data_IF_761384067988
#
_entry.id   IF_761384067988
#
_cell.length_a   1.000
_cell.length_b   1.000
_cell.length_c   1.000
_cell.angle_alpha   90.00
_cell.angle_beta   90.00
_cell.angle_gamma   90.00
#
_symmetry.space_group_name_H-M   'P 1'
#
loop_
_entity.id
_entity.type
_entity.pdbx_description
1 polymer ?
#
# COMPACT_ATOMS: atom_id res chain seq x y z
N UNK A 1 1.44 -9.41 15.17
CA UNK A 1 2.55 -9.13 16.30
C UNK A 1 3.62 -10.36 15.78
N UNK A 2 4.94 -10.33 16.33
CA UNK A 2 5.71 -10.89 16.60
C UNK A 2 6.70 -10.87 14.98
N UNK A 3 6.57 -9.90 14.27
CA UNK A 3 7.33 -9.67 13.09
C UNK A 3 9.00 -9.53 13.01
N UNK A 4 9.59 -9.78 12.52
CA UNK A 4 10.92 -9.84 12.97
C UNK A 4 11.66 -9.11 11.59
N UNK A 5 10.93 -9.33 10.43
CA UNK A 5 11.22 -8.24 9.60
C UNK A 5 10.38 -7.55 9.04
N UNK A 6 10.53 -6.24 8.18
CA UNK A 6 9.71 -5.39 7.29
C UNK A 6 9.95 -4.90 6.32
N UNK A 7 9.48 -5.20 5.12
CA UNK A 7 10.01 -4.73 3.95
C UNK A 7 9.37 -3.80 3.45
N UNK A 8 10.08 -2.89 3.06
CA UNK A 8 8.89 -1.71 2.22
C UNK A 8 9.62 -1.41 1.04
N UNK A 9 9.23 -1.57 -0.24
CA UNK A 9 9.22 -1.25 -1.96
C UNK A 9 8.38 -0.64 -2.25
N UNK A 10 9.12 0.87 -2.97
CA UNK A 10 8.27 1.39 -3.54
C UNK A 10 8.63 1.54 -5.34
N UNK A 11 7.60 1.39 -6.13
CA UNK A 11 8.11 0.87 -7.20
C UNK A 11 7.42 1.80 -8.88
N UNK A 12 7.93 2.78 -9.52
CA UNK A 12 7.02 3.55 -9.88
C UNK A 12 7.23 3.05 -11.76
N UNK A 13 5.92 3.01 -12.26
CA UNK A 13 5.95 3.01 -13.96
C UNK A 13 5.70 4.21 -14.30
N UNK A 14 5.66 4.13 -15.53
CA UNK A 14 4.91 5.20 -16.54
C UNK A 14 3.54 5.76 -15.98
N UNK A 15 2.52 4.54 -15.44
CA UNK A 15 1.26 4.95 -14.85
C UNK A 15 1.22 4.70 -13.65
N UNK A 16 1.44 4.24 -12.68
CA UNK A 16 1.66 4.40 -11.62
C UNK A 16 2.09 4.24 -10.42
N UNK A 17 2.17 4.51 -9.54
CA UNK A 17 3.40 4.61 -8.46
C UNK A 17 2.75 2.66 -7.54
N UNK A 18 3.45 2.17 -6.91
CA UNK A 18 3.33 1.17 -6.42
C UNK A 18 4.17 0.73 -4.91
N UNK A 19 3.60 0.97 -4.32
CA UNK A 19 3.89 0.57 -2.77
C UNK A 19 3.35 -0.41 -2.05
N UNK A 20 4.52 -1.52 -1.44
CA UNK A 20 4.38 -2.41 -0.98
C UNK A 20 5.15 -2.56 0.57
N UNK A 21 4.11 -2.50 1.70
CA UNK A 21 4.70 -2.65 3.12
C UNK A 21 4.69 -4.52 3.63
N UNK A 22 5.28 -5.15 3.75
CA UNK A 22 5.30 -6.58 4.14
C UNK A 22 6.19 -6.96 5.31
N UNK A 23 5.33 -7.62 6.29
CA UNK A 23 6.25 -8.24 7.39
C UNK A 23 5.73 -9.71 7.57
N UNK A 24 6.42 -10.16 8.34
CA UNK A 24 6.78 -11.85 8.43
C UNK A 24 6.14 -12.31 10.13
N UNK A 25 5.21 -11.45 10.46
CA UNK A 25 4.87 -11.46 11.90
C UNK A 25 3.46 -12.76 11.46
N UNK A 26 2.76 -12.67 12.47
CA UNK A 26 1.72 -13.89 12.45
C UNK A 26 0.41 -13.83 11.63
N UNK A 27 0.59 -12.65 11.21
CA UNK A 27 -0.53 -12.30 9.68
C UNK A 27 -1.97 -12.37 10.68
N UNK A 28 -2.84 -12.34 9.70
CA UNK A 28 -4.53 -12.81 10.07
C UNK A 28 -5.55 -13.28 9.47
N UNK A 29 -6.45 -13.56 9.20
CA UNK A 29 -7.48 -13.71 7.86
C UNK A 29 -8.11 -12.57 7.51
N UNK A 30 -7.56 -11.80 6.34
CA UNK A 30 -7.93 -10.64 5.91
C UNK A 30 -9.69 -10.76 5.38
N UNK A 31 -10.36 -11.88 5.40
CA UNK A 31 -11.45 -12.15 4.71
C UNK A 31 -12.59 -12.04 6.14
N UNK A 32 -11.71 -12.67 7.14
CA UNK A 32 -12.96 -13.10 8.39
C UNK A 32 -12.84 -12.01 9.73
N UNK A 33 -11.09 -11.26 9.90
CA UNK A 33 -11.05 -10.84 11.07
C UNK A 33 -11.50 -9.23 11.20
N UNK A 34 -11.28 -9.10 12.30
CA UNK A 34 -11.85 -7.85 12.71
C UNK A 34 -10.30 -7.12 12.54
N UNK A 35 -9.04 -7.39 12.48
CA UNK A 35 -8.10 -6.56 11.87
C UNK A 35 -8.38 -5.84 11.04
N UNK A 36 -8.89 -6.03 10.04
CA UNK A 36 -9.19 -5.51 9.10
C UNK A 36 -10.00 -3.84 9.20
N UNK A 37 -10.43 -3.97 10.49
CA UNK A 37 -11.56 -2.45 11.06
C UNK A 37 -11.07 -2.38 12.23
N UNK A 38 -9.39 -2.58 12.62
CA UNK A 38 -8.70 -1.81 13.43
C UNK A 38 -8.22 -0.36 12.87
N UNK A 39 -8.44 0.84 13.70
CA UNK A 39 -7.91 1.72 13.29
C UNK A 39 -6.80 1.85 12.60
N UNK A 40 -5.77 1.46 12.52
CA UNK A 40 -4.75 1.49 11.77
C UNK A 40 -4.89 1.40 10.18
N UNK A 41 -5.48 -0.10 10.13
CA UNK A 41 -5.35 -0.69 8.61
C UNK A 41 -6.63 0.18 8.49
N UNK A 42 -7.96 0.77 8.77
CA UNK A 42 -8.76 1.43 8.61
C UNK A 42 -8.10 3.36 8.18
N UNK A 43 -7.56 3.72 9.26
CA UNK A 43 -7.04 4.89 8.41
C UNK A 43 -5.55 5.05 7.27
N UNK A 44 -5.34 3.97 7.51
CA UNK A 44 -4.44 3.81 5.97
C UNK A 44 -5.34 3.32 4.91
N UNK A 45 -6.48 2.79 5.33
CA UNK A 45 -7.27 2.54 3.75
C UNK A 45 -7.99 3.84 3.34
N UNK A 46 -8.22 4.67 4.58
CA UNK A 46 -8.96 6.03 4.26
C UNK A 46 -7.85 7.32 3.40
N UNK A 47 -6.53 7.31 4.40
CA UNK A 47 -5.89 8.34 3.49
C UNK A 47 -5.63 7.93 1.89
N UNK A 48 -4.94 6.48 2.16
CA UNK A 48 -5.09 5.67 0.26
C UNK A 48 -5.89 6.46 -0.70
N UNK A 49 -7.40 6.08 -0.09
CA UNK A 49 -8.58 6.41 -0.75
C UNK A 49 -8.68 7.82 -0.97
N UNK A 50 -7.88 8.43 -0.19
CA UNK A 50 -8.46 10.18 0.25
C UNK A 50 -7.17 11.11 -1.18
N UNK A 51 -6.40 10.04 -1.55
CA UNK A 51 -4.92 10.40 -2.12
C UNK A 51 -5.46 9.91 -3.48
N UNK A 52 -6.12 9.50 -3.91
CA UNK A 52 -7.23 9.11 -5.16
C UNK A 52 -6.12 7.69 -5.60
N UNK A 53 -5.76 6.72 -4.36
CA UNK A 53 -5.36 5.71 -4.53
C UNK A 53 -5.90 4.62 -4.37
N UNK A 54 -5.62 3.30 -4.86
CA UNK A 54 -6.00 2.03 -4.29
C UNK A 54 -5.24 1.61 -3.25
N UNK A 55 -6.41 0.87 -2.34
CA UNK A 55 -5.35 0.33 -0.87
C UNK A 55 -6.01 -1.22 -1.11
N UNK A 56 -4.82 -2.38 -0.68
CA UNK A 56 -5.22 -3.46 -1.28
C UNK A 56 -4.21 -4.22 0.40
N UNK A 57 -4.76 -5.59 1.08
CA UNK A 57 -4.05 -6.10 1.94
C UNK A 57 -4.51 -7.52 1.93
N UNK A 58 -3.41 -7.99 1.71
CA UNK A 58 -3.38 -9.59 2.16
C UNK A 58 -2.70 -10.11 2.97
N UNK A 59 -3.20 -11.11 4.17
CA UNK A 59 -2.45 -11.75 5.55
C UNK A 59 -3.30 -12.75 5.04
N UNK A 60 -2.82 -13.98 5.87
CA UNK A 60 -3.08 -15.39 6.13
C UNK A 60 -2.15 -15.89 7.64
N UNK A 61 -2.88 -16.58 8.48
CA UNK A 61 -2.71 -16.64 9.95
C UNK A 61 -1.18 -17.35 9.53
N UNK A 62 0.14 -17.39 9.94
CA UNK A 62 1.75 -17.58 9.61
C UNK A 62 1.86 -17.36 8.59
N UNK A 63 1.71 -16.30 7.34
CA UNK A 63 2.39 -15.95 6.43
C UNK A 63 2.99 -14.63 6.49
N UNK A 64 2.18 -13.87 7.53
CA UNK A 64 2.26 -12.01 7.78
C UNK A 64 1.37 -11.69 7.34
N UNK A 65 1.67 -10.47 6.81
CA UNK A 65 0.89 -8.95 6.42
C UNK A 65 1.32 -8.52 4.87
N UNK A 66 0.74 -8.59 4.15
CA UNK A 66 1.20 -7.36 2.67
C UNK A 66 0.03 -6.60 2.73
N UNK A 67 0.54 -5.07 3.13
CA UNK A 67 -0.17 -3.96 2.55
C UNK A 67 0.51 -3.98 0.91
N UNK A 68 -0.98 -3.13 -0.04
CA UNK A 68 -0.16 -2.63 -1.09
C UNK A 68 -1.11 -1.54 -1.54
N UNK A 69 -0.45 -0.18 -1.90
CA UNK A 69 -0.95 1.26 -2.01
C UNK A 69 -0.88 1.21 -3.57
N UNK A 70 -1.66 1.72 -4.85
CA UNK A 70 -1.42 2.15 -6.10
C UNK A 70 -2.01 3.54 -6.35
N UNK A 71 -1.38 4.07 -6.80
CA UNK A 71 -1.12 6.02 -6.91
C UNK A 71 -1.22 6.05 -8.16
N UNK A 72 -2.17 6.14 -9.29
CA UNK A 72 -2.31 6.68 -10.24
C UNK A 72 -1.20 7.80 -10.56
N UNK A 73 -0.23 7.96 -11.05
CA UNK A 73 0.44 9.34 -11.69
C UNK A 73 0.39 8.91 -13.20
N UNK A 74 0.03 10.50 -13.37
CA UNK A 74 -0.30 11.11 -14.42
C UNK A 74 0.97 12.40 -14.89
N UNK A 75 1.77 11.44 -15.73
CA UNK A 75 2.64 11.98 -16.35
C UNK A 75 2.23 13.53 -16.24
N UNK A 76 2.80 14.73 -15.39
CA UNK A 76 2.71 15.76 -15.77
C UNK A 76 3.21 16.36 -17.51
N UNK A 77 2.77 17.07 -18.17
CA UNK A 77 3.52 17.20 -19.58
C UNK A 77 4.66 17.76 -18.84
N UNK A 78 6.13 17.10 -19.62
CA UNK A 78 7.41 17.59 -19.11
C UNK A 78 7.16 19.07 -19.38
N UNK A 79 7.81 19.45 -18.44
CA UNK A 79 7.88 21.20 -18.44
C UNK A 79 8.91 21.32 -19.60
N UNK A 80 9.27 20.63 -20.62
CA UNK A 80 9.70 20.91 -21.83
C UNK A 80 8.82 21.50 -23.44
N UNK A 81 8.61 22.96 -22.68
CA UNK A 81 8.18 24.01 -23.97
C UNK A 81 8.37 25.19 -23.38
N UNK A 82 9.50 25.66 -22.33
CA UNK A 82 9.29 27.08 -21.71
C UNK A 82 11.03 27.41 -21.54
N UNK A 83 11.16 27.66 -23.12
CA UNK A 83 12.34 28.20 -23.71
C UNK A 83 11.56 29.48 -24.60
N UNK A 84 11.98 30.78 -24.41
CA UNK A 84 13.15 31.22 -25.20
C UNK A 84 14.51 31.33 -24.76
#
# INVERSE_FOLDING_TARGET
AGASRVRIRLHRTPCELLMTVQDDGVGFDADNDEAVTSLGILGMRERAISSGASFGIDSRPGEGTCITVRVPVHQAPDAADQQP
#
